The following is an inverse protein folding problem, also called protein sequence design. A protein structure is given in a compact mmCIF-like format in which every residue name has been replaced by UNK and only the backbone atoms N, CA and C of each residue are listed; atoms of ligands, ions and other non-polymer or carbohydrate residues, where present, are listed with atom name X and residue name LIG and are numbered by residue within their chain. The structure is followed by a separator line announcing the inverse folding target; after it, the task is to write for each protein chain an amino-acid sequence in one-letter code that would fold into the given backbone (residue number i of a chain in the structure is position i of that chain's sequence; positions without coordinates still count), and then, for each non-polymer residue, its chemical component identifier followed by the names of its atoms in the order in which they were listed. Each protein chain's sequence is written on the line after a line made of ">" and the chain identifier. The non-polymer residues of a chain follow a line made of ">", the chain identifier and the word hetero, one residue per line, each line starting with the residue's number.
data_IF_004805350784
#
_entry.id   IF_004805350784
#
_cell.length_a   1.000
_cell.length_b   1.000
_cell.length_c   1.000
_cell.angle_alpha   90.00
_cell.angle_beta   90.00
_cell.angle_gamma   90.00
#
_symmetry.space_group_name_H-M   'P 1'
#
loop_
_entity.id
_entity.type
_entity.pdbx_description
1 polymer ?
#
# COMPACT_ATOMS: atom_id res chain seq x y z
N UNK A 1 16.09 11.08 -9.97
CA UNK A 1 15.90 9.07 -10.72
C UNK A 1 16.73 9.63 -11.79
N UNK A 2 18.41 9.16 -11.41
CA UNK A 2 19.67 8.89 -12.33
C UNK A 2 19.34 7.38 -12.47
N UNK A 3 19.19 6.42 -12.08
CA UNK A 3 18.84 5.28 -12.35
C UNK A 3 18.44 4.88 -13.49
N UNK A 4 18.90 4.70 -15.17
CA UNK A 4 18.19 4.71 -16.28
C UNK A 4 16.87 3.24 -16.57
N UNK A 5 17.75 2.02 -15.80
CA UNK A 5 17.36 0.70 -16.29
C UNK A 5 15.79 0.94 -15.46
N UNK A 6 15.80 1.03 -13.94
CA UNK A 6 14.66 1.44 -13.17
C UNK A 6 13.45 2.35 -13.67
N UNK A 7 14.25 3.43 -14.24
CA UNK A 7 13.54 4.61 -14.55
C UNK A 7 12.82 4.18 -16.68
N UNK A 8 13.26 3.45 -17.29
CA UNK A 8 12.73 2.94 -18.65
C UNK A 8 12.53 1.65 -18.46
N UNK A 9 12.47 0.86 -17.58
CA UNK A 9 11.98 -0.53 -17.81
C UNK A 9 11.12 -0.66 -16.64
N UNK A 10 11.33 -0.61 -15.09
CA UNK A 10 10.90 -1.29 -14.24
C UNK A 10 9.05 0.15 -14.04
N UNK A 11 9.63 1.37 -14.21
CA UNK A 11 8.81 2.21 -14.47
C UNK A 11 7.88 2.27 -15.82
N UNK A 12 8.08 2.08 -16.65
CA UNK A 12 7.70 2.42 -17.65
C UNK A 12 6.29 1.73 -17.17
N UNK A 13 6.06 0.92 -17.72
CA UNK A 13 4.11 0.15 -17.17
C UNK A 13 3.96 1.34 -16.36
N UNK A 14 3.65 1.41 -15.52
CA UNK A 14 3.48 2.80 -14.52
C UNK A 14 3.19 4.01 -15.13
N UNK A 15 3.90 4.20 -15.86
CA UNK A 15 4.26 5.81 -16.72
C UNK A 15 3.12 5.70 -17.70
N UNK A 16 2.98 4.36 -18.40
CA UNK A 16 2.22 4.32 -19.70
C UNK A 16 0.65 4.42 -19.18
N UNK A 17 0.39 3.34 -18.23
CA UNK A 17 -0.48 3.21 -17.16
C UNK A 17 -1.28 4.75 -16.54
N UNK A 18 -0.74 5.60 -16.19
CA UNK A 18 -0.83 6.83 -15.67
C UNK A 18 -1.71 7.47 -16.66
N UNK A 19 -0.97 7.45 -18.14
CA UNK A 19 -1.57 8.37 -19.25
C UNK A 19 -2.64 8.26 -19.51
N UNK A 20 -3.62 6.78 -19.26
CA UNK A 20 -4.93 6.15 -19.77
C UNK A 20 -5.52 6.92 -18.42
N UNK A 21 -5.20 7.43 -17.38
CA UNK A 21 -6.28 7.45 -16.48
C UNK A 21 -7.24 6.41 -15.70
N UNK A 22 -7.04 5.18 -16.26
CA UNK A 22 -7.40 3.87 -15.85
C UNK A 22 -6.96 3.81 -14.59
N UNK A 23 -6.45 3.26 -14.07
CA UNK A 23 -5.50 3.11 -12.95
C UNK A 23 -5.94 3.77 -11.83
N UNK A 24 -6.74 3.18 -10.48
CA UNK A 24 -7.39 3.62 -9.41
C UNK A 24 -6.60 3.41 -7.95
N UNK A 25 -5.97 2.26 -8.36
CA UNK A 25 -5.20 2.05 -7.37
C UNK A 25 -3.69 1.58 -7.77
N UNK A 26 -2.84 1.39 -6.79
CA UNK A 26 -1.36 0.80 -7.06
C UNK A 26 -0.72 0.62 -5.70
N UNK A 27 -0.81 -0.91 -5.77
CA UNK A 27 0.04 -1.18 -4.68
C UNK A 27 1.65 -1.20 -4.19
N UNK A 28 2.22 -1.18 -3.21
CA UNK A 28 3.71 -0.74 -2.89
C UNK A 28 4.22 -1.49 -2.38
N UNK A 29 5.00 -2.60 -2.97
CA UNK A 29 5.34 -3.64 -2.55
C UNK A 29 6.63 -3.66 -0.93
N UNK A 30 6.61 -4.64 -0.52
CA UNK A 30 7.73 -4.72 0.47
C UNK A 30 9.14 -5.11 -0.06
N UNK A 31 9.59 -4.39 -1.07
CA UNK A 31 10.99 -4.49 -2.06
C UNK A 31 11.69 -3.57 -1.31
N UNK A 32 13.08 -3.27 -0.97
CA UNK A 32 14.44 -2.58 -0.55
C UNK A 32 15.35 -2.94 -2.10
N UNK A 33 15.69 -1.51 -2.22
CA UNK A 33 16.37 -1.27 -2.97
C UNK A 33 17.48 -0.40 -2.97
N UNK A 34 18.97 -1.07 -2.27
CA UNK A 34 19.90 -0.64 -1.85
C UNK A 34 20.80 0.48 -2.69
N UNK A 35 20.36 0.38 -4.50
CA UNK A 35 21.41 1.00 -4.93
C UNK A 35 20.19 2.23 -5.73
N UNK A 36 19.37 2.61 -5.72
CA UNK A 36 18.46 3.25 -5.99
C UNK A 36 18.54 4.69 -4.90
N UNK A 37 18.69 6.29 -6.06
CA UNK A 37 18.89 6.98 -4.73
C UNK A 37 17.18 7.71 -4.49
N UNK A 38 16.99 6.81 -3.72
CA UNK A 38 15.13 6.82 -3.20
C UNK A 38 15.39 6.24 -1.35
N UNK A 39 16.53 5.99 -1.37
CA UNK A 39 17.04 5.09 -0.25
C UNK A 39 16.49 6.10 1.64
N UNK A 40 15.85 4.92 2.35
CA UNK A 40 15.51 5.66 3.42
C UNK A 40 15.80 4.64 4.27
N UNK A 41 16.60 4.90 5.61
CA UNK A 41 16.90 4.37 6.76
C UNK A 41 16.10 4.72 8.18
N UNK A 42 15.60 3.45 8.73
CA UNK A 42 14.91 4.04 10.22
C UNK A 42 16.28 4.02 11.12
N UNK A 43 15.94 4.26 12.08
CA UNK A 43 16.83 5.05 13.42
C UNK A 43 17.94 3.89 13.39
N UNK A 44 17.23 2.24 12.75
CA UNK A 44 18.85 1.66 13.53
C UNK A 44 19.41 1.94 12.15
N UNK A 45 19.48 2.45 11.26
CA UNK A 45 20.17 2.20 9.92
C UNK A 45 20.23 1.42 9.24
N UNK A 46 18.85 0.35 9.27
CA UNK A 46 18.28 -0.37 8.24
C UNK A 46 17.83 0.21 7.02
N UNK A 47 18.16 -0.71 6.03
CA UNK A 47 17.33 -0.05 4.58
C UNK A 47 15.76 -0.42 4.77
N UNK A 48 14.68 0.70 4.12
CA UNK A 48 13.40 0.97 4.54
C UNK A 48 12.42 -0.10 3.34
N UNK A 49 11.76 -1.04 3.15
CA UNK A 49 11.37 -1.69 2.03
C UNK A 49 10.44 -0.11 1.93
N UNK A 50 9.92 -0.25 0.21
CA UNK A 50 9.15 0.89 -0.15
C UNK A 50 8.07 1.04 0.08
N UNK A 51 7.33 0.06 0.72
CA UNK A 51 5.73 0.57 1.35
C UNK A 51 6.38 1.39 2.31
N UNK A 52 7.22 1.35 3.12
CA UNK A 52 7.45 1.89 4.26
C UNK A 52 8.41 3.44 4.20
N UNK A 53 9.00 3.36 2.99
CA UNK A 53 9.62 4.49 2.75
C UNK A 53 8.65 5.79 1.99
N UNK A 54 8.95 7.18 2.50
CA UNK A 54 8.69 8.29 2.06
C UNK A 54 8.78 8.46 0.80
N UNK A 55 10.30 8.21 0.45
CA UNK A 55 10.54 8.49 -0.68
C UNK A 55 10.30 7.87 -2.18
N UNK A 56 9.43 6.47 -2.11
CA UNK A 56 8.81 5.94 -2.82
C UNK A 56 7.72 6.14 -2.81
N UNK A 57 7.05 6.22 -1.97
CA UNK A 57 5.09 5.95 -1.54
C UNK A 57 5.04 8.10 -2.30
N UNK A 58 5.97 9.01 -1.52
CA UNK A 58 5.73 10.50 -1.79
C UNK A 58 6.42 10.88 -2.65
N UNK A 59 7.73 10.88 -2.92
CA UNK A 59 8.39 11.84 -3.95
C UNK A 59 8.66 10.71 -5.08
N UNK A 60 8.47 9.80 -5.01
CA UNK A 60 8.39 9.17 -6.45
C UNK A 60 7.22 8.92 -7.07
N UNK A 61 6.14 8.04 -6.45
CA UNK A 61 5.02 7.77 -6.84
C UNK A 61 3.98 9.17 -6.78
N UNK A 62 3.68 9.91 -5.42
CA UNK A 62 2.73 11.28 -5.77
C UNK A 62 3.67 12.33 -6.67
N UNK A 63 4.52 12.67 -6.30
CA UNK A 63 5.27 14.27 -6.99
C UNK A 63 6.15 13.85 -8.40
N UNK A 64 6.38 12.71 -8.34
CA UNK A 64 7.46 12.30 -9.67
C UNK A 64 6.62 11.82 -10.67
N UNK A 65 5.81 10.97 -10.31
CA UNK A 65 4.89 10.21 -11.30
C UNK A 65 3.52 10.90 -11.46
N UNK A 66 3.06 11.51 -10.44
CA UNK A 66 2.10 12.38 -10.84
C UNK A 66 0.70 11.85 -10.32
N UNK A 67 0.65 10.59 -9.72
CA UNK A 67 -0.34 9.57 -9.06
C UNK A 67 -0.76 10.21 -8.48
N UNK A 68 -1.89 10.58 -8.55
CA UNK A 68 -3.44 10.62 -7.08
C UNK A 68 -3.98 10.35 -6.43
N UNK A 69 -4.45 8.64 -6.97
CA UNK A 69 -5.23 7.64 -6.53
C UNK A 69 -5.24 6.60 -5.74
N UNK A 70 -5.34 5.75 -5.77
CA UNK A 70 -5.10 5.09 -4.30
C UNK A 70 -3.68 4.31 -4.41
N UNK A 71 -2.97 4.75 -3.11
CA UNK A 71 -1.38 3.71 -2.93
C UNK A 71 -2.13 3.26 -1.77
N UNK A 72 -2.13 1.73 -1.80
CA UNK A 72 -1.58 0.43 -1.19
C UNK A 72 -0.55 0.02 -0.42
N UNK A 73 -0.36 -0.70 0.60
CA UNK A 73 0.05 -1.47 1.16
C UNK A 73 0.32 -2.81 0.65
N UNK A 74 1.16 -3.54 0.36
CA UNK A 74 1.17 -5.51 0.38
C UNK A 74 1.05 -5.74 1.38
N UNK A 75 0.70 -6.56 2.07
CA UNK A 75 0.10 -7.10 3.40
C UNK A 75 1.38 -7.05 4.46
N UNK A 76 0.89 -6.37 5.28
CA UNK A 76 2.19 -5.68 6.60
C UNK A 76 1.95 -6.72 7.28
N UNK A 77 1.37 -8.20 7.33
CA UNK A 77 1.89 -8.90 8.33
C UNK A 77 2.79 -10.55 7.42
N UNK A 78 3.41 -9.62 6.26
CA UNK A 78 4.49 -10.76 5.58
C UNK A 78 5.83 -10.14 6.32
N UNK A 79 6.66 -11.16 6.20
CA UNK A 79 8.00 -11.42 7.20
C UNK A 79 8.61 -10.67 6.63
N UNK A 80 8.37 -10.18 4.98
CA UNK A 80 9.55 -8.35 5.19
C UNK A 80 9.71 -7.22 5.98
N UNK A 81 8.28 -7.54 6.84
CA UNK A 81 7.61 -6.18 7.20
C UNK A 81 7.85 -6.69 8.85
N UNK A 82 7.33 -7.75 9.42
CA UNK A 82 6.83 -8.53 10.56
C UNK A 82 8.15 -8.52 11.73
N UNK A 83 9.39 -9.36 11.05
CA UNK A 83 10.63 -9.51 11.15
C UNK A 83 11.23 -8.30 12.05
N UNK A 84 11.02 -7.22 11.60
CA UNK A 84 11.22 -6.37 11.55
C UNK A 84 11.15 -4.66 12.74
N UNK A 85 9.53 -4.91 12.33
CA UNK A 85 8.84 -3.81 12.80
C UNK A 85 7.58 -4.31 13.36
N UNK A 86 6.95 -3.57 14.50
CA UNK A 86 5.54 -4.72 15.00
C UNK A 86 4.69 -3.70 14.32
N UNK A 87 3.32 -4.57 14.37
CA UNK A 87 2.22 -4.13 13.74
C UNK A 87 1.92 -2.65 13.64
N UNK A 88 1.77 -2.37 14.74
CA UNK A 88 1.18 -0.89 15.07
C UNK A 88 2.02 0.28 14.08
N UNK A 89 3.55 -0.30 14.52
CA UNK A 89 4.74 0.73 13.94
C UNK A 89 4.85 0.80 12.54
N UNK A 90 4.54 -0.60 11.49
CA UNK A 90 4.92 -0.50 10.83
C UNK A 90 3.67 0.44 9.72
N UNK A 91 2.26 0.49 10.63
CA UNK A 91 1.09 0.78 9.91
C UNK A 91 1.25 2.70 10.40
N UNK A 92 2.29 3.15 11.52
CA UNK A 92 2.50 4.59 11.29
C UNK A 92 3.50 5.11 10.20
N UNK A 93 4.42 3.96 10.40
CA UNK A 93 5.56 4.58 9.47
C UNK A 93 5.31 3.99 7.30
N UNK A 94 3.63 3.39 7.25
CA UNK A 94 3.38 3.32 6.44
C UNK A 94 2.37 4.13 5.59
N UNK A 95 1.81 5.03 6.65
CA UNK A 95 0.89 6.18 6.61
C UNK A 95 1.60 7.26 6.57
N UNK A 96 2.65 7.20 7.28
CA UNK A 96 4.16 8.77 7.09
C UNK A 96 3.99 8.76 5.78
N UNK A 97 4.71 7.32 5.00
CA UNK A 97 4.83 7.24 4.10
C UNK A 97 4.43 8.04 2.86
N UNK A 98 2.99 8.06 2.80
CA UNK A 98 2.11 8.59 1.97
C UNK A 98 0.86 7.28 1.47
N UNK A 99 1.02 5.98 2.25
CA UNK A 99 -0.03 5.22 1.80
C UNK A 99 -1.24 5.27 2.35
N UNK A 100 -2.48 5.52 1.55
CA UNK A 100 -3.62 5.63 1.47
C UNK A 100 -4.38 4.43 2.61
N UNK A 101 -4.37 3.07 2.24
CA UNK A 101 -5.01 2.37 2.63
C UNK A 101 -4.21 0.72 3.20
N UNK A 102 -4.03 0.17 4.46
CA UNK A 102 -2.85 -0.56 4.40
C UNK A 102 -3.85 -1.91 4.91
N UNK A 103 -2.64 -2.78 3.96
CA UNK A 103 -3.01 -4.45 4.46
C UNK A 103 -3.05 -5.25 5.42
N UNK A 104 -3.77 -5.90 6.06
CA UNK A 104 -3.54 -6.66 7.13
C UNK A 104 -4.49 -7.78 7.16
N UNK A 105 -4.26 -8.69 6.42
CA UNK A 105 -4.93 -10.27 6.02
C UNK A 105 -5.25 -10.77 6.57
N UNK A 106 -4.45 -11.17 7.89
CA UNK A 106 -4.72 -12.98 8.74
C UNK A 106 -5.26 -12.62 9.98
N UNK A 107 -4.72 -11.88 10.58
CA UNK A 107 -5.28 -11.42 12.14
C UNK A 107 -5.99 -10.06 12.81
N UNK A 108 -7.19 -10.74 13.23
CA UNK A 108 -7.96 -9.48 13.69
C UNK A 108 -7.74 -8.62 14.65
N UNK A 109 -6.64 -9.00 15.54
CA UNK A 109 -6.06 -8.46 16.54
C UNK A 109 -5.04 -7.28 15.96
N UNK A 110 -4.13 -8.14 14.91
CA UNK A 110 -3.62 -6.84 14.51
C UNK A 110 -3.76 -6.44 13.65
N UNK A 111 -5.15 -6.44 13.15
CA UNK A 111 -5.77 -5.18 12.19
C UNK A 111 -6.36 -4.01 13.90
N UNK A 112 -6.87 -4.41 14.88
CA UNK A 112 -7.07 -3.32 15.93
C UNK A 112 -5.87 -2.65 16.70
N UNK A 113 -4.70 -3.70 16.23
CA UNK A 113 -3.06 -2.86 17.31
C UNK A 113 -3.38 -1.92 16.01
N UNK A 114 -2.90 -2.13 14.74
CA UNK A 114 -2.65 -1.62 13.83
C UNK A 114 -3.57 0.04 13.75
N UNK A 115 -5.09 -0.31 14.06
CA UNK A 115 -5.94 1.07 14.16
C UNK A 115 -5.81 1.75 15.19
N UNK A 116 -5.56 1.18 16.39
CA UNK A 116 -4.72 1.86 17.57
C UNK A 116 -4.05 2.56 17.56
N UNK A 117 -2.64 2.07 17.06
CA UNK A 117 -1.66 2.81 17.07
C UNK A 117 -1.90 3.76 16.40
N UNK A 118 -2.60 3.98 14.71
CA UNK A 118 -2.20 5.09 14.22
C UNK A 118 -3.69 6.35 14.69
N UNK A 119 -4.75 5.69 15.28
CA UNK A 119 -5.54 6.27 15.74
C UNK A 119 -4.67 7.69 16.96
N UNK A 120 -3.99 7.05 17.78
CA UNK A 120 -2.92 7.31 19.13
C UNK A 120 -2.30 8.39 18.38
N UNK A 121 -1.25 8.11 17.49
CA UNK A 121 -0.40 8.48 16.52
C UNK A 121 -1.52 10.22 16.06
N UNK A 122 -2.57 9.91 15.42
CA UNK A 122 -2.87 11.05 14.98
C UNK A 122 -3.42 12.42 16.05
N UNK A 123 -4.47 11.54 17.49
CA UNK A 123 -4.71 11.78 18.73
C UNK A 123 -3.74 12.89 19.21
N UNK A 124 -1.86 12.52 19.16
CA UNK A 124 -0.61 12.99 19.84
C UNK A 124 -0.22 13.90 18.72
N UNK A 125 -0.51 14.35 17.42
CA UNK A 125 -0.08 14.58 16.33
C UNK A 125 1.36 14.27 16.49
N UNK A 126 1.77 13.34 16.25
CA UNK A 126 2.87 12.23 15.64
C UNK A 126 2.28 12.04 14.19
N UNK A 127 1.41 11.88 13.77
CA UNK A 127 0.52 11.69 12.38
C UNK A 127 -0.46 13.02 12.07
N UNK A 128 -0.26 14.70 11.40
CA UNK A 128 -0.94 15.32 11.47
C UNK A 128 -2.54 14.15 10.56
N UNK A 129 -3.41 15.24 11.26
CA UNK A 129 -5.13 14.59 10.64
C UNK A 129 -5.10 14.59 9.35
N UNK A 130 -4.50 15.88 8.70
CA UNK A 130 -4.62 16.01 7.35
C UNK A 130 -3.79 15.28 6.41
N UNK A 131 -3.20 14.54 6.42
CA UNK A 131 -2.69 13.32 6.52
C UNK A 131 -3.79 12.42 6.37
N UNK A 132 -4.28 12.22 6.91
CA UNK A 132 -5.47 11.04 6.76
C UNK A 132 -6.39 11.34 6.46
N UNK A 133 -7.11 12.92 6.25
CA UNK A 133 -8.21 13.23 5.75
C UNK A 133 -8.17 13.55 3.91
N UNK A 134 -6.87 13.64 3.63
CA UNK A 134 -6.10 13.25 1.94
C UNK A 134 -6.26 11.74 1.64
N UNK A 135 -6.35 10.64 2.82
CA UNK A 135 -6.30 9.79 2.04
C UNK A 135 -7.87 9.51 2.11
N UNK A 136 -8.13 9.49 2.77
CA UNK A 136 -10.06 9.33 3.07
C UNK A 136 -10.87 9.87 1.66
N UNK A 137 -10.44 11.05 1.10
CA UNK A 137 -10.92 11.88 0.18
C UNK A 137 -10.64 10.80 -1.16
N UNK A 138 -9.64 10.60 -1.15
CA UNK A 138 -9.07 9.47 -2.11
C UNK A 138 -9.84 8.09 -2.30
N UNK A 139 -9.92 8.11 -0.85
CA UNK A 139 -10.58 6.42 -1.05
C UNK A 139 -12.52 6.76 -1.38
N UNK A 140 -12.44 7.88 -1.08
CA UNK A 140 -14.32 8.22 -1.52
C UNK A 140 -14.61 8.25 -2.96
N UNK A 141 -13.34 8.83 -3.49
CA UNK A 141 -13.34 9.28 -5.39
C UNK A 141 -13.37 7.74 -5.60
N UNK A 142 -12.58 6.74 -5.24
CA UNK A 142 -12.67 5.25 -5.32
C UNK A 142 -13.59 4.56 -5.12
N UNK A 143 -14.10 4.65 -4.07
CA UNK A 143 -15.75 4.22 -3.52
C UNK A 143 -16.84 4.53 -4.96
N UNK A 144 -16.66 5.82 -5.31
CA UNK A 144 -17.71 6.81 -5.64
C UNK A 144 -17.93 6.07 -7.54
N UNK A 145 -17.01 5.56 -7.76
CA UNK A 145 -16.82 5.05 -9.39
C UNK A 145 -17.05 3.22 -9.06
N UNK A 146 -16.57 2.98 -8.32
CA UNK A 146 -16.84 1.09 -7.75
C UNK A 146 -18.19 1.36 -7.73
N UNK A 147 -18.71 0.00 -8.30
CA UNK A 147 -19.92 -0.94 -8.09
C UNK A 147 -19.67 -1.59 -6.65
N UNK A 148 -20.43 -1.90 -6.39
CA UNK A 148 -21.00 -2.13 -5.13
C UNK A 148 -20.85 -3.38 -5.26
N UNK A 149 -20.04 -4.75 -4.63
CA UNK A 149 -19.51 -6.11 -4.60
C UNK A 149 -21.28 -6.73 -5.05
N UNK A 150 -20.80 -8.07 -5.73
CA UNK A 150 -22.60 -8.87 -5.98
C UNK A 150 -22.69 -9.51 -4.41
N UNK A 151 -23.94 -9.64 -4.40
CA UNK A 151 -24.60 -10.47 -3.21
C UNK A 151 -24.09 -11.60 -3.14
N UNK A 152 -23.17 -11.91 -1.98
CA UNK A 152 -22.66 -13.15 -1.52
C UNK A 152 -24.17 -14.25 -1.91
N UNK A 153 -23.29 -14.83 -2.81
CA UNK A 153 -24.12 -15.92 -3.55
C UNK A 153 -23.05 -17.50 -2.54
N UNK A 154 -23.84 -18.50 -1.98
CA UNK A 154 -23.00 -19.56 -1.46
C UNK A 154 -23.01 -20.13 -2.69
N UNK A 155 -24.64 -20.71 -3.20
CA UNK A 155 -24.46 -21.73 -3.92
C UNK A 155 -23.32 -21.31 -5.02
N UNK A 156 -23.42 -20.46 -5.75
CA UNK A 156 -22.35 -19.70 -6.83
C UNK A 156 -21.06 -20.04 -6.50
N UNK A 157 -20.70 -19.84 -5.35
CA UNK A 157 -19.34 -20.05 -4.39
C UNK A 157 -18.97 -21.60 -4.50
N UNK A 158 -20.13 -22.58 -4.27
CA UNK A 158 -19.50 -23.92 -4.36
C UNK A 158 -19.48 -24.50 -5.35
N UNK A 159 -20.29 -23.85 -6.91
CA UNK A 159 -20.22 -24.21 -7.84
C UNK A 159 -18.49 -23.83 -7.79
N UNK A 160 -18.19 -22.81 -8.48
CA UNK A 160 -16.65 -22.30 -8.59
C UNK A 160 -15.58 -22.95 -8.14
N UNK A 161 -16.28 -23.75 -6.49
CA UNK A 161 -15.08 -24.36 -6.13
C UNK A 161 -14.84 -25.47 -6.50
N UNK A 162 -15.59 -26.23 -6.71
CA UNK A 162 -15.97 -27.70 -7.28
C UNK A 162 -15.43 -27.60 -8.98
N UNK A 163 -15.46 -26.48 -9.55
CA UNK A 163 -14.78 -26.17 -11.00
C UNK A 163 -13.60 -25.89 -10.64
N UNK A 164 -12.94 -24.87 -9.63
CA UNK A 164 -11.60 -25.33 -10.01
C UNK A 164 -11.05 -26.18 -9.16
N UNK A 165 -11.79 -26.93 -8.45
CA UNK A 165 -10.94 -28.30 -8.07
C UNK A 165 -10.76 -29.78 -9.03
N UNK A 166 -11.82 -29.57 -9.90
CA UNK A 166 -11.93 -30.66 -11.10
C UNK A 166 -10.26 -29.97 -12.10
N UNK A 167 -10.03 -28.57 -12.61
CA UNK A 167 -8.77 -28.03 -13.26
C UNK A 167 -7.63 -28.29 -12.60
N UNK A 168 -7.83 -28.94 -11.38
CA UNK A 168 -6.69 -29.01 -10.72
C UNK A 168 -6.06 -30.91 -10.77
N UNK A 169 -6.98 -31.60 -11.27
CA UNK A 169 -6.86 -32.67 -11.27
C UNK A 169 -6.55 -33.26 -12.96
#
# INVERSE_FOLDING_TARGET
>A
LQNEEFNSIDLYPYKEFFKSEKVHAVMIAHAAFPNLDLQERDQSGKLLPSSLSFNFTTKLLREHLGFDCLALTDDLEMGAILKNYGIGEACKMAIKAGQDQLLICNDANAIREGFDAVLSAVKSGEIEENRVNNSLQRIAVVKNIMQLPLDFDKDRLDELSDEISDLKA
#
